data_IF_650335193042
#
_entry.id   IF_650335193042
#
_cell.length_a   1.000
_cell.length_b   1.000
_cell.length_c   1.000
_cell.angle_alpha   90.00
_cell.angle_beta   90.00
_cell.angle_gamma   90.00
#
_symmetry.space_group_name_H-M   'P 1'
#
loop_
_entity.id
_entity.type
_entity.pdbx_description
1 polymer ?
#
# COMPACT_ATOMS: atom_id res chain seq x y z
N UNK A 1 -27.04 -24.49 -40.96
CA UNK A 1 -26.00 -23.98 -40.15
C UNK A 1 -24.99 -23.47 -40.51
N UNK A 2 -24.99 -22.54 -40.83
CA UNK A 2 -24.03 -21.61 -41.01
C UNK A 2 -24.31 -20.59 -39.66
N UNK A 3 -24.99 -20.58 -39.15
CA UNK A 3 -25.49 -19.29 -38.40
C UNK A 3 -25.10 -19.47 -37.01
N UNK A 4 -24.57 -20.65 -36.86
CA UNK A 4 -24.23 -21.02 -35.08
C UNK A 4 -22.64 -20.58 -34.90
N UNK A 5 -21.96 -20.22 -35.98
CA UNK A 5 -20.24 -20.10 -36.17
C UNK A 5 -19.83 -18.71 -35.67
N UNK A 6 -20.85 -17.76 -35.71
CA UNK A 6 -20.97 -16.90 -35.66
C UNK A 6 -20.93 -15.56 -34.13
N UNK A 7 -22.04 -16.78 -33.30
CA UNK A 7 -22.24 -16.61 -31.86
C UNK A 7 -21.33 -16.75 -31.04
N UNK A 8 -20.07 -17.68 -31.51
CA UNK A 8 -19.41 -18.13 -30.81
C UNK A 8 -17.69 -17.36 -30.41
N UNK A 9 -17.81 -16.32 -31.63
CA UNK A 9 -16.98 -15.96 -31.73
C UNK A 9 -16.73 -14.12 -31.13
N UNK A 10 -17.84 -13.79 -30.75
CA UNK A 10 -18.43 -12.45 -29.88
C UNK A 10 -18.32 -12.69 -28.81
N UNK A 11 -18.19 -13.85 -27.43
CA UNK A 11 -17.80 -14.11 -26.75
C UNK A 11 -16.29 -14.39 -26.08
N UNK A 12 -15.39 -14.43 -26.93
CA UNK A 12 -14.05 -14.58 -26.71
C UNK A 12 -13.57 -13.26 -26.70
N UNK A 13 -14.09 -12.11 -27.51
CA UNK A 13 -13.52 -10.58 -27.09
C UNK A 13 -13.93 -10.10 -26.34
N UNK A 14 -14.84 -10.60 -24.76
CA UNK A 14 -14.81 -9.78 -23.69
C UNK A 14 -13.94 -10.05 -22.37
N UNK A 15 -13.30 -10.83 -22.59
CA UNK A 15 -12.27 -10.96 -21.71
C UNK A 15 -10.73 -10.65 -21.85
N UNK A 16 -10.47 -9.84 -22.43
CA UNK A 16 -9.37 -9.57 -22.22
C UNK A 16 -8.88 -7.39 -22.08
N UNK A 17 -9.87 -7.71 -21.00
CA UNK A 17 -9.69 -6.51 -20.04
C UNK A 17 -9.39 -7.16 -18.59
N UNK A 18 -8.20 -7.21 -18.49
CA UNK A 18 -7.33 -7.38 -16.72
C UNK A 18 -6.58 -8.30 -16.83
N UNK A 19 -5.80 -8.93 -17.94
CA UNK A 19 -4.52 -9.89 -17.48
C UNK A 19 -2.98 -8.57 -17.12
N UNK A 20 -3.06 -8.29 -15.82
CA UNK A 20 -1.96 -8.09 -15.61
C UNK A 20 -1.63 -9.27 -15.13
N UNK A 21 0.03 -9.67 -15.66
CA UNK A 21 0.18 -11.09 -15.68
C UNK A 21 0.48 -10.85 -14.44
N UNK A 22 0.50 -12.34 -13.77
CA UNK A 22 0.92 -12.36 -12.43
C UNK A 22 2.83 -12.59 -12.58
N UNK A 23 3.20 -11.29 -11.58
CA UNK A 23 4.77 -11.40 -11.51
C UNK A 23 5.40 -9.72 -11.61
N UNK A 24 4.31 -8.75 -12.18
CA UNK A 24 4.96 -7.32 -11.97
C UNK A 24 4.44 -6.66 -10.91
N UNK A 25 5.55 -6.76 -9.87
CA UNK A 25 5.29 -5.67 -8.79
C UNK A 25 5.17 -4.08 -9.01
N UNK A 26 4.06 -3.47 -8.00
CA UNK A 26 3.64 -2.06 -8.06
C UNK A 26 5.40 -1.53 -8.11
N UNK A 27 5.28 -0.36 -8.98
CA UNK A 27 6.28 0.28 -8.96
C UNK A 27 5.71 1.86 -8.84
N UNK A 28 6.73 2.61 -8.55
CA UNK A 28 6.40 4.48 -8.70
C UNK A 28 6.00 4.50 -10.32
N UNK A 29 4.80 5.27 -10.56
CA UNK A 29 4.18 5.58 -11.53
C UNK A 29 3.15 4.76 -12.24
N UNK A 30 3.47 3.32 -11.71
CA UNK A 30 1.88 2.75 -11.97
C UNK A 30 0.63 2.61 -11.49
N UNK A 31 -0.02 2.49 -12.08
CA UNK A 31 -1.41 2.71 -12.04
C UNK A 31 -2.75 1.66 -11.66
N UNK A 32 -3.27 1.17 -10.78
CA UNK A 32 -4.40 0.12 -10.34
C UNK A 32 -5.70 1.26 -10.26
N UNK A 33 -6.14 1.21 -12.26
CA UNK A 33 -7.59 1.66 -12.11
C UNK A 33 -6.87 2.92 -12.66
N UNK A 34 -7.57 4.20 -11.22
CA UNK A 34 -7.10 5.74 -11.36
C UNK A 34 -5.94 5.84 -10.18
N UNK A 35 -5.74 4.75 -9.35
CA UNK A 35 -4.89 4.92 -8.86
C UNK A 35 -3.56 4.99 -8.92
N UNK A 36 -2.65 6.16 -8.76
CA UNK A 36 -1.76 5.92 -9.17
C UNK A 36 -0.16 5.76 -7.79
N UNK A 37 0.67 5.37 -7.43
CA UNK A 37 1.57 5.30 -7.02
C UNK A 37 2.62 6.19 -6.92
N UNK A 38 2.94 6.78 -5.74
CA UNK A 38 3.87 7.73 -6.01
C UNK A 38 5.31 7.40 -4.94
N UNK A 39 6.05 7.42 -5.50
CA UNK A 39 7.31 7.24 -4.28
C UNK A 39 7.49 9.18 -3.80
N UNK A 40 7.74 9.95 -4.64
CA UNK A 40 8.36 11.70 -4.69
C UNK A 40 7.45 12.25 -3.22
N UNK A 41 8.01 12.67 -1.99
CA UNK A 41 7.44 13.39 -1.29
C UNK A 41 6.77 14.35 -1.05
N UNK A 42 7.56 15.29 -2.49
CA UNK A 42 7.48 16.66 -3.01
C UNK A 42 5.81 16.31 -3.79
N UNK A 43 6.03 15.32 -4.51
CA UNK A 43 4.43 15.51 -5.26
C UNK A 43 3.60 14.73 -4.38
N UNK A 44 3.58 14.29 -3.33
CA UNK A 44 2.45 13.89 -2.30
C UNK A 44 2.53 14.36 -1.43
N UNK A 45 2.02 15.56 -1.02
CA UNK A 45 2.11 16.73 -0.05
C UNK A 45 0.68 16.06 1.03
N UNK A 46 0.42 15.24 1.37
CA UNK A 46 -0.39 14.07 2.16
C UNK A 46 -0.16 13.95 3.16
N UNK A 47 -1.15 13.51 4.24
CA UNK A 47 -1.19 12.97 5.66
C UNK A 47 -0.74 11.18 5.27
N UNK A 48 -0.18 11.00 6.41
CA UNK A 48 0.37 9.93 6.71
C UNK A 48 -1.08 8.97 7.02
N UNK A 49 -1.00 7.32 6.48
CA UNK A 49 -2.29 6.45 6.82
C UNK A 49 -2.94 6.93 8.39
N UNK A 50 -1.60 6.31 9.51
CA UNK A 50 -1.88 6.34 10.50
C UNK A 50 -2.31 7.69 11.03
N UNK A 51 -2.21 8.95 11.17
CA UNK A 51 -2.87 10.35 11.03
C UNK A 51 -4.02 10.10 10.51
N UNK A 52 -4.76 9.38 9.77
CA UNK A 52 -6.26 9.67 9.32
C UNK A 52 -7.01 8.49 10.02
N UNK A 53 -6.30 7.40 10.35
CA UNK A 53 -6.86 6.16 11.13
C UNK A 53 -6.86 5.77 12.77
N UNK A 54 -5.71 6.35 13.11
CA UNK A 54 -4.99 6.30 14.79
C UNK A 54 -4.53 5.33 14.53
N UNK A 55 -3.27 5.40 15.58
CA UNK A 55 -2.23 4.31 15.64
C UNK A 55 -2.99 3.81 17.05
N UNK A 56 -3.06 2.94 17.75
CA UNK A 56 -2.76 1.46 16.72
C UNK A 56 -4.13 1.07 16.18
N UNK A 57 -5.69 1.27 15.98
CA UNK A 57 -6.63 0.90 14.90
C UNK A 57 -6.57 0.25 14.06
N UNK A 58 -4.66 0.19 13.26
CA UNK A 58 -4.22 -0.73 12.46
C UNK A 58 -4.79 -2.43 12.85
N UNK A 59 -5.06 -2.60 14.15
CA UNK A 59 -4.74 -4.34 14.08
C UNK A 59 -6.40 -5.14 14.13
N UNK A 60 -7.32 -3.82 14.43
CA UNK A 60 -8.89 -4.14 15.20
C UNK A 60 -9.69 -3.11 14.41
N UNK A 61 -9.51 -2.59 13.52
CA UNK A 61 -10.42 -1.36 13.48
C UNK A 61 -11.22 -1.30 11.57
N UNK A 62 -11.99 -1.36 11.05
CA UNK A 62 -11.84 -0.27 9.66
C UNK A 62 -12.13 0.82 9.76
N UNK A 63 -10.81 1.35 8.93
CA UNK A 63 -10.80 2.63 8.97
C UNK A 63 -11.30 3.04 7.69
N UNK A 64 -12.09 4.64 7.66
CA UNK A 64 -12.36 5.33 6.45
C UNK A 64 -12.12 6.28 6.00
N UNK A 65 -11.05 6.27 4.59
CA UNK A 65 -10.46 7.08 3.67
C UNK A 65 -11.99 8.48 3.36
N UNK A 66 -11.91 9.68 3.45
CA UNK A 66 -12.71 10.65 3.17
C UNK A 66 -12.60 10.88 1.85
N UNK A 67 -13.95 10.73 0.93
CA UNK A 67 -14.12 10.66 -0.36
C UNK A 67 -13.35 12.07 -1.30
N UNK A 68 -12.98 13.16 -0.19
CA UNK A 68 -12.21 14.12 -0.80
C UNK A 68 -11.15 14.07 -1.00
N UNK A 69 -10.55 12.85 -0.28
CA UNK A 69 -8.76 12.91 0.34
C UNK A 69 -8.23 12.37 -1.21
N UNK A 70 -7.52 13.17 -1.73
CA UNK A 70 -7.42 12.64 -3.06
C UNK A 70 -5.87 11.84 -2.93
N UNK A 71 -4.80 11.93 -2.08
CA UNK A 71 -4.01 11.68 -1.36
C UNK A 71 -3.75 10.84 -0.57
N UNK A 72 -2.90 10.04 0.55
CA UNK A 72 -2.37 9.37 1.62
C UNK A 72 -1.31 8.62 1.14
N UNK A 73 -0.01 8.84 2.53
CA UNK A 73 0.78 7.64 2.22
C UNK A 73 0.47 6.77 3.49
N UNK A 74 1.09 5.06 2.42
CA UNK A 74 1.20 4.08 3.45
C UNK A 74 2.58 4.01 3.95
N UNK A 75 3.12 3.64 5.03
CA UNK A 75 4.63 3.60 5.49
C UNK A 75 4.46 2.04 6.31
N UNK A 76 5.47 1.71 5.85
CA UNK A 76 6.61 0.77 7.00
C UNK A 76 7.75 0.63 7.17
N UNK A 77 7.84 -0.01 8.36
CA UNK A 77 9.44 0.06 8.74
C UNK A 77 9.90 -0.32 9.84
N UNK A 78 10.98 0.65 10.68
CA UNK A 78 11.21 -0.04 11.65
C UNK A 78 11.99 0.89 12.43
N UNK A 79 11.74 1.25 13.67
CA UNK A 79 12.72 2.14 14.75
C UNK A 79 13.92 1.56 15.76
N UNK A 80 14.40 2.08 16.06
CA UNK A 80 15.54 1.67 17.10
C UNK A 80 15.90 3.08 17.90
N UNK A 81 16.54 2.75 19.38
CA UNK A 81 16.67 3.76 19.79
C UNK A 81 18.12 4.70 19.48
N UNK A 82 18.99 3.84 18.50
CA UNK A 82 20.00 4.49 17.92
C UNK A 82 20.07 4.26 16.64
N UNK A 83 20.68 5.17 15.70
CA UNK A 83 21.51 4.99 14.45
C UNK A 83 22.05 3.55 14.12
N UNK A 84 22.84 3.56 15.05
CA UNK A 84 23.86 1.89 15.11
C UNK A 84 22.74 0.72 15.48
N UNK A 85 21.58 0.42 16.07
CA UNK A 85 20.84 -0.48 16.02
C UNK A 85 19.76 -0.36 14.99
N UNK A 86 19.35 0.57 14.64
CA UNK A 86 18.58 0.41 13.42
C UNK A 86 19.43 0.20 11.98
N UNK A 87 20.71 0.24 11.48
CA UNK A 87 21.49 -0.31 10.69
C UNK A 87 21.69 -1.48 10.80
N UNK A 88 22.38 -2.18 12.17
CA UNK A 88 22.38 -3.34 12.72
C UNK A 88 20.26 -4.43 12.64
N UNK A 89 19.58 -3.79 12.59
CA UNK A 89 18.09 -4.35 12.77
C UNK A 89 18.10 -4.42 10.84
N UNK A 90 18.11 -3.33 10.25
CA UNK A 90 18.18 -3.16 8.78
C UNK A 90 18.78 -4.41 8.06
N UNK A 91 19.91 -4.50 8.16
CA UNK A 91 21.20 -4.74 7.49
C UNK A 91 20.76 -6.49 7.03
N UNK A 92 19.98 -7.32 7.44
CA UNK A 92 19.19 -8.33 7.36
C UNK A 92 18.16 -8.15 7.29
N UNK A 93 17.65 -7.74 7.00
CA UNK A 93 16.36 -7.71 7.37
C UNK A 93 15.49 -7.68 5.70
N UNK A 94 14.04 -9.09 5.89
CA UNK A 94 13.17 -8.84 4.54
C UNK A 94 12.10 -8.05 4.72
N UNK A 95 11.39 -7.38 3.61
CA UNK A 95 10.46 -6.95 3.65
C UNK A 95 9.44 -7.15 2.98
N UNK A 96 8.05 -7.23 3.03
CA UNK A 96 7.59 -7.03 1.40
C UNK A 96 5.98 -6.51 2.00
N UNK A 97 5.07 -5.94 1.11
CA UNK A 97 3.97 -5.06 0.96
C UNK A 97 3.23 -5.33 -0.04
N UNK A 98 1.95 -6.06 0.07
CA UNK A 98 1.15 -5.90 -1.04
C UNK A 98 -0.07 -4.94 -1.02
N UNK A 99 -0.96 -4.90 -1.87
CA UNK A 99 -1.56 -3.66 -1.65
C UNK A 99 -2.88 -4.41 -2.79
N UNK A 100 -3.91 -4.83 -2.40
CA UNK A 100 -5.28 -5.41 -3.05
C UNK A 100 -4.51 -6.98 -3.59
N UNK A 101 -3.69 -7.65 -2.98
CA UNK A 101 -2.79 -8.65 -3.60
C UNK A 101 -2.13 -8.37 -4.50
N UNK A 102 -1.40 -7.48 -4.66
CA UNK A 102 -0.60 -6.99 -6.05
C UNK A 102 0.86 -6.94 -5.09
N UNK A 103 1.37 -7.36 -5.06
CA UNK A 103 3.00 -7.32 -4.69
C UNK A 103 3.86 -5.93 -4.97
N UNK A 104 4.34 -4.94 -4.07
CA UNK A 104 4.51 -3.59 -4.27
C UNK A 104 6.73 -3.93 -4.04
N UNK A 105 6.82 -3.32 -4.52
CA UNK A 105 8.41 -3.32 -5.14
C UNK A 105 8.78 -2.37 -4.00
N UNK A 106 9.19 -2.71 -2.25
CA UNK A 106 9.50 -1.45 -2.12
C UNK A 106 10.54 -0.98 -1.85
N UNK A 107 11.72 -1.59 -2.59
CA UNK A 107 13.23 -0.95 -2.94
C UNK A 107 12.80 -0.10 -4.14
N UNK A 108 12.34 0.40 -5.02
CA UNK A 108 12.21 0.97 -6.08
C UNK A 108 11.56 2.17 -5.23
N UNK A 109 10.45 2.14 -4.27
CA UNK A 109 10.08 3.72 -3.52
C UNK A 109 10.84 4.35 -2.69
N UNK A 110 12.42 3.43 -2.44
CA UNK A 110 13.44 4.21 -1.68
C UNK A 110 12.98 4.33 0.48
N UNK A 111 13.98 4.37 0.87
CA UNK A 111 13.71 4.34 2.13
C UNK A 111 14.15 6.09 2.78
N UNK A 112 13.26 6.15 3.91
CA UNK A 112 13.00 7.15 4.15
C UNK A 112 14.03 7.49 5.62
N UNK A 113 14.41 8.13 6.22
CA UNK A 113 15.30 7.92 7.78
C UNK A 113 14.39 9.13 8.77
N UNK A 114 13.96 9.29 9.54
CA UNK A 114 13.75 10.35 10.59
C UNK A 114 13.84 9.84 12.10
N UNK A 115 13.69 10.75 12.75
CA UNK A 115 13.48 10.60 13.91
C UNK A 115 11.84 10.74 14.61
N UNK A 116 11.35 9.78 15.17
CA UNK A 116 10.50 9.06 15.78
C UNK A 116 10.15 8.69 17.42
N UNK A 117 9.54 9.93 17.94
CA UNK A 117 9.38 9.70 19.70
C UNK A 117 10.89 9.16 20.17
N UNK A 118 11.81 9.99 19.57
CA UNK A 118 13.28 10.16 20.39
C UNK A 118 14.03 8.44 20.17
N UNK A 119 13.47 8.02 18.72
CA UNK A 119 14.35 6.83 18.26
C UNK A 119 14.00 7.15 16.98
N UNK A 120 15.32 6.46 16.03
CA UNK A 120 16.15 6.64 15.04
C UNK A 120 14.97 5.80 13.80
N UNK A 121 14.33 5.99 12.93
CA UNK A 121 13.33 5.56 11.99
C UNK A 121 13.58 5.02 10.92
N UNK A 122 13.40 4.26 10.12
CA UNK A 122 13.52 3.58 8.78
C UNK A 122 12.37 3.43 7.92
N UNK A 123 11.83 4.29 6.98
CA UNK A 123 10.19 3.45 6.22
C UNK A 123 10.52 3.44 4.80
N UNK A 124 9.78 2.74 4.43
CA UNK A 124 9.23 2.68 2.99
C UNK A 124 8.34 3.70 2.91
N UNK A 125 7.82 4.86 2.54
CA UNK A 125 6.84 5.30 2.06
C UNK A 125 6.50 5.16 0.57
N UNK A 126 5.02 5.01 0.51
CA UNK A 126 4.01 4.80 -0.79
C UNK A 126 2.87 5.62 -0.97
N UNK A 127 3.26 6.67 -1.49
CA UNK A 127 1.96 7.60 -1.57
C UNK A 127 0.53 6.75 -2.23
N UNK A 128 -0.67 6.92 -2.25
CA UNK A 128 -1.39 6.59 -2.88
C UNK A 128 -2.49 7.48 -3.29
N UNK A 129 -2.34 7.69 -4.86
CA UNK A 129 -3.04 9.15 -5.55
C UNK A 129 -4.20 9.13 -5.97
N UNK A 130 -5.12 9.69 -6.33
CA UNK A 130 -6.53 9.17 -6.58
C UNK A 130 -7.05 7.84 -6.00
N UNK A 131 -7.29 7.08 -4.77
CA UNK A 131 -7.80 6.31 -4.11
C UNK A 131 -8.92 6.01 -4.71
N UNK A 132 -9.04 4.98 -5.11
CA UNK A 132 -10.74 4.57 -5.83
C UNK A 132 -11.72 3.99 -4.63
N UNK A 133 -12.90 4.83 -4.83
CA UNK A 133 -14.35 4.34 -3.54
C UNK A 133 -13.93 2.53 -3.39
N UNK A 134 -14.31 2.06 -2.30
CA UNK A 134 -14.24 0.63 -2.16
C UNK A 134 -13.64 0.22 -0.97
N UNK A 135 -13.04 -0.98 -0.66
CA UNK A 135 -12.99 -1.95 0.20
C UNK A 135 -11.05 -1.84 -0.22
N UNK A 136 -10.32 -1.64 0.12
CA UNK A 136 -8.38 -1.66 0.11
C UNK A 136 -8.22 -2.57 1.50
N UNK A 137 -6.97 -3.77 0.84
CA UNK A 137 -6.46 -4.35 2.03
C UNK A 137 -4.62 -4.51 1.39
N UNK A 138 -4.02 -3.65 2.90
CA UNK A 138 -2.38 -4.11 2.46
C UNK A 138 -2.12 -5.18 3.73
N UNK A 139 -1.17 -5.63 3.23
CA UNK A 139 -0.40 -6.95 3.91
C UNK A 139 0.83 -6.50 3.94
N UNK A 140 1.72 -6.13 5.26
CA UNK A 140 3.24 -6.36 5.55
C UNK A 140 3.51 -7.58 6.36
N UNK A 141 4.60 -7.77 5.32
CA UNK A 141 5.41 -8.73 6.40
C UNK A 141 6.87 -7.95 6.30
N UNK A 142 7.31 -8.87 7.58
CA UNK A 142 9.21 -8.50 8.08
C UNK A 142 9.46 -9.36 8.61
N UNK A 143 10.99 -9.85 8.40
CA UNK A 143 11.29 -10.58 8.63
C UNK A 143 13.31 -9.89 9.63
N UNK A 144 13.30 -9.55 10.36
CA UNK A 144 14.25 -9.00 11.45
C UNK A 144 15.14 -10.47 12.10
N UNK A 145 16.41 -10.26 11.34
CA UNK A 145 17.38 -11.14 11.97
C UNK A 145 17.78 -10.49 13.70
N UNK A 146 17.73 -9.16 13.45
CA UNK A 146 18.37 -8.41 14.59
C UNK A 146 17.61 -7.40 15.28
N UNK A 147 17.77 -6.57 16.01
CA UNK A 147 17.25 -5.68 16.60
C UNK A 147 16.48 -5.79 18.20
N UNK A 148 15.40 -4.85 18.22
CA UNK A 148 14.19 -5.10 19.44
C UNK A 148 13.90 -5.84 19.46
N UNK A 149 13.21 -6.13 18.50
CA UNK A 149 11.85 -7.29 18.10
C UNK A 149 12.32 -7.95 17.05
N UNK A 150 13.01 -8.99 17.12
CA UNK A 150 13.57 -10.00 15.79
C UNK A 150 11.83 -10.88 15.58
N UNK A 151 12.57 -11.57 14.40
CA UNK A 151 11.95 -12.65 14.11
C UNK A 151 10.51 -12.23 13.16
N UNK A 152 9.61 -12.80 12.47
CA UNK A 152 8.93 -12.79 11.37
C UNK A 152 7.70 -12.14 12.41
N UNK A 153 7.10 -10.91 11.43
CA UNK A 153 5.76 -10.26 11.93
C UNK A 153 5.03 -9.93 10.67
N UNK A 154 3.85 -10.27 10.61
CA UNK A 154 2.55 -9.95 9.74
C UNK A 154 1.64 -9.24 9.98
N UNK A 155 1.50 -7.77 9.64
CA UNK A 155 0.16 -6.84 9.76
C UNK A 155 -0.60 -6.75 8.22
N UNK A 156 -1.79 -6.91 9.10
CA UNK A 156 -2.82 -6.67 7.69
C UNK A 156 -3.75 -5.45 8.13
N UNK A 157 -3.92 -4.42 7.15
CA UNK A 157 -4.52 -2.84 7.24
C UNK A 157 -5.52 -3.23 5.82
N UNK A 158 -6.68 -3.32 6.65
CA UNK A 158 -7.84 -3.35 5.84
C UNK A 158 -9.17 -1.61 6.42
N UNK A 159 -9.17 -0.62 4.59
CA UNK A 159 -9.94 0.48 5.15
C UNK A 159 -10.89 0.79 4.01
N UNK A 160 -11.59 1.48 4.04
CA UNK A 160 -13.00 1.78 3.10
C UNK A 160 -12.45 3.23 2.47
N UNK A 161 -12.34 3.41 1.19
CA UNK A 161 -12.46 4.77 0.46
C UNK A 161 -14.00 4.98 0.02
N UNK A 162 -14.38 6.19 0.73
CA UNK A 162 -15.50 6.62 0.82
C UNK A 162 -15.89 6.71 -0.64
N UNK A 163 -16.87 6.54 -1.47
CA UNK A 163 -17.56 7.61 -2.51
C UNK A 163 -18.35 8.85 -2.33
N UNK A 164 -17.81 10.20 -3.37
CA UNK A 164 -18.93 10.99 -3.46
C UNK A 164 -20.03 11.33 -3.01
N UNK A 165 -21.00 10.33 -3.55
CA UNK A 165 -22.09 10.39 -3.15
C UNK A 165 -22.56 9.66 -1.77
N UNK A 166 -21.23 9.17 -1.08
CA UNK A 166 -22.19 8.40 0.68
C UNK A 166 -21.95 9.61 2.02
N UNK A 167 -21.91 11.12 1.26
CA UNK A 167 -21.93 12.40 2.13
C UNK A 167 -23.06 13.23 2.13
N UNK A 168 -23.85 12.32 1.86
CA UNK A 168 -24.93 13.22 1.01
C UNK A 168 -26.27 12.64 1.63
N UNK A 169 -26.32 11.89 3.04
CA UNK A 169 -27.38 11.48 3.30
C UNK A 169 -27.51 12.74 5.07
N UNK A 170 -29.01 13.56 4.99
CA UNK A 170 -28.76 14.41 5.80
C UNK A 170 -29.18 13.75 7.35
#
# INVERSE_FOLDING_TARGET
MKKLAYLMLIVIAAFTASCQFPGTKIQPGDKIGNMEFISDYEQCPAPNFSDICGFPTLAYGTCEIPADLTKFWISTGWAEDTQDALELAWKDSEWSMTFDGYAVDLPAFGTFDMELDGQMARTWNVCISNPTPGIHTVIYKRHLENGSEPGNRADTLTFTVLSADATQTP
#
